data_IF_705251906564
#
_entry.id   IF_705251906564
#
_cell.length_a   1.000
_cell.length_b   1.000
_cell.length_c   1.000
_cell.angle_alpha   90.00
_cell.angle_beta   90.00
_cell.angle_gamma   90.00
#
_symmetry.space_group_name_H-M   'P 1'
#
loop_
_entity.id
_entity.type
_entity.pdbx_description
1 polymer ?
#
# COMPACT_ATOMS: atom_id res chain seq x y z
N UNK A 1 -3.99 -12.40 24.22
CA UNK A 1 -2.89 -10.86 24.31
C UNK A 1 -2.88 -10.39 23.69
N UNK A 2 -3.22 -8.54 23.69
CA UNK A 2 -3.17 -7.60 23.21
C UNK A 2 -1.90 -7.12 22.52
N UNK A 3 -1.66 -7.53 20.86
CA UNK A 3 -0.05 -7.66 20.42
C UNK A 3 -0.01 -5.84 20.84
N UNK A 4 1.73 -5.68 20.65
CA UNK A 4 1.75 -4.40 20.68
C UNK A 4 1.26 -3.84 19.41
N UNK A 5 1.17 -2.78 19.63
CA UNK A 5 0.79 -1.45 17.88
C UNK A 5 2.36 -1.92 17.19
N UNK A 6 1.44 -2.66 15.63
CA UNK A 6 2.88 -3.26 14.77
C UNK A 6 3.25 -2.15 14.16
N UNK A 7 2.91 -0.90 14.30
CA UNK A 7 4.14 0.30 13.67
C UNK A 7 4.57 1.26 15.01
N UNK A 8 5.41 0.66 15.70
CA UNK A 8 5.96 1.47 16.71
C UNK A 8 6.00 2.81 17.14
N UNK A 9 7.04 3.02 15.25
CA UNK A 9 7.40 4.54 14.99
C UNK A 9 5.75 5.96 14.44
N UNK A 10 4.33 5.09 14.58
CA UNK A 10 3.61 5.82 14.32
C UNK A 10 3.27 6.95 15.17
N UNK A 11 3.10 8.53 15.13
CA UNK A 11 2.76 8.95 15.47
C UNK A 11 1.56 9.14 16.03
N UNK A 12 0.33 9.83 16.87
CA UNK A 12 -1.19 9.77 17.40
C UNK A 12 -1.91 9.80 16.50
N UNK A 13 -1.59 10.57 14.81
CA UNK A 13 -2.22 10.79 13.84
C UNK A 13 -2.36 9.59 13.32
N UNK A 14 -1.08 9.34 12.61
CA UNK A 14 -0.83 8.29 11.91
C UNK A 14 -1.67 6.75 12.38
N UNK A 15 -1.82 6.67 13.84
CA UNK A 15 -2.30 5.79 14.98
C UNK A 15 -4.17 5.99 14.32
N UNK A 16 -4.51 6.95 14.38
CA UNK A 16 -5.95 7.50 13.58
C UNK A 16 -6.10 6.94 12.59
N UNK A 17 -5.56 7.36 11.75
CA UNK A 17 -5.60 6.94 10.09
C UNK A 17 -6.21 5.58 9.80
N UNK A 18 -4.46 5.21 10.99
CA UNK A 18 -4.81 3.41 10.39
C UNK A 18 -5.50 2.60 11.26
N UNK A 19 -6.46 2.70 12.35
CA UNK A 19 -7.61 2.97 12.91
C UNK A 19 -8.93 3.18 11.64
N UNK A 20 -8.82 4.28 11.50
CA UNK A 20 -9.73 4.47 10.38
C UNK A 20 -10.18 3.76 9.47
N UNK A 21 -8.86 3.18 8.74
CA UNK A 21 -8.67 2.29 7.31
C UNK A 21 -9.15 0.87 7.81
N UNK A 22 -9.11 0.77 9.36
CA UNK A 22 -8.95 -0.90 9.77
C UNK A 22 -10.83 -0.92 9.86
N UNK A 23 -11.16 0.25 10.50
CA UNK A 23 -12.84 -0.20 10.42
C UNK A 23 -13.70 0.42 9.39
N UNK A 24 -13.10 1.07 8.15
CA UNK A 24 -13.29 1.48 6.32
C UNK A 24 -13.25 0.12 6.01
N UNK A 25 -12.49 -1.11 6.11
CA UNK A 25 -12.18 -1.95 5.38
C UNK A 25 -13.15 -2.84 5.97
N UNK A 26 -13.22 -3.42 7.68
CA UNK A 26 -14.34 -4.50 8.26
C UNK A 26 -15.67 -3.65 7.44
N UNK A 27 -16.29 -2.44 7.29
CA UNK A 27 -16.95 -1.79 7.35
C UNK A 27 -17.23 -2.47 5.72
N UNK A 28 -17.05 -2.17 4.62
CA UNK A 28 -16.69 -2.07 3.18
C UNK A 28 -16.74 -3.79 3.12
N UNK A 29 -17.04 -4.77 3.92
CA UNK A 29 -17.12 -6.33 4.06
C UNK A 29 -18.60 -6.03 4.30
N UNK A 30 -18.97 -5.73 4.96
CA UNK A 30 -20.66 -5.88 5.45
C UNK A 30 -21.72 -4.98 4.27
N UNK A 31 -20.60 -3.68 4.34
CA UNK A 31 -21.44 -2.77 3.47
C UNK A 31 -21.21 -1.64 2.25
N UNK A 32 -20.47 -2.14 1.14
CA UNK A 32 -19.97 -1.37 0.72
C UNK A 32 -20.24 0.24 -0.06
N UNK A 33 -21.65 0.13 -0.14
CA UNK A 33 -22.02 1.40 -1.07
C UNK A 33 -22.44 2.38 0.10
N UNK A 34 -22.57 1.91 1.50
CA UNK A 34 -23.26 2.68 2.41
C UNK A 34 -21.59 3.25 2.78
N UNK A 35 -20.39 2.90 2.55
CA UNK A 35 -18.86 3.17 2.86
C UNK A 35 -18.76 4.19 1.46
N UNK A 36 -19.59 3.90 0.37
CA UNK A 36 -18.70 5.27 -0.42
C UNK A 36 -19.53 5.93 -0.43
N UNK A 37 -21.07 6.35 -0.02
CA UNK A 37 -21.75 7.54 0.20
C UNK A 37 -20.96 8.05 1.35
N UNK A 38 -20.42 7.46 2.52
CA UNK A 38 -19.86 8.22 3.44
C UNK A 38 -18.80 8.76 2.97
N UNK A 39 -17.82 8.20 2.17
CA UNK A 39 -16.83 9.02 1.60
C UNK A 39 -16.65 10.14 0.57
N UNK A 40 -18.04 10.18 -0.16
CA UNK A 40 -18.45 11.02 -0.84
C UNK A 40 -18.91 12.55 0.06
N UNK A 41 -19.64 11.49 1.05
CA UNK A 41 -19.87 13.51 1.95
C UNK A 41 -18.65 13.75 2.44
N UNK A 42 -17.63 13.16 3.04
CA UNK A 42 -16.49 14.00 3.48
C UNK A 42 -15.69 14.54 2.34
N UNK A 43 -15.46 13.84 1.51
CA UNK A 43 -14.98 14.61 0.68
C UNK A 43 -15.84 15.82 0.20
N UNK A 44 -16.49 16.49 0.17
CA UNK A 44 -17.57 17.10 0.02
C UNK A 44 -17.28 18.25 1.35
N UNK A 45 -17.28 17.69 1.97
CA UNK A 45 -16.35 18.40 3.75
C UNK A 45 -15.26 19.20 3.15
N UNK A 46 -14.36 18.70 2.39
CA UNK A 46 -13.18 18.72 1.85
C UNK A 46 -12.32 18.77 2.77
N UNK A 47 -12.80 17.15 3.27
CA UNK A 47 -11.51 15.89 3.36
C UNK A 47 -11.40 14.60 2.66
N UNK A 48 -10.48 15.20 1.64
CA UNK A 48 -10.73 14.15 0.46
C UNK A 48 -9.64 12.41 0.87
N UNK A 49 -8.82 13.34 2.04
CA UNK A 49 -7.66 12.69 2.27
C UNK A 49 -8.56 11.10 3.01
N UNK A 50 -9.86 11.41 3.60
CA UNK A 50 -10.29 10.03 3.74
C UNK A 50 -10.42 8.96 3.14
N UNK A 51 -10.39 8.72 1.85
CA UNK A 51 -10.29 7.77 0.95
C UNK A 51 -8.88 8.20 -0.08
N UNK A 52 -7.98 7.99 0.48
CA UNK A 52 -7.28 7.39 -0.70
C UNK A 52 -7.72 6.29 -1.97
N UNK A 53 -8.85 7.03 -2.84
CA UNK A 53 -9.11 6.45 -3.94
C UNK A 53 -8.10 6.65 -4.79
N UNK A 54 -6.63 6.93 -4.62
CA UNK A 54 -5.41 7.64 -6.03
C UNK A 54 -5.70 5.86 -6.73
N UNK A 55 -5.66 6.40 -8.20
CA UNK A 55 -5.54 5.05 -8.94
C UNK A 55 -4.40 4.34 -8.59
N UNK A 56 -4.31 3.54 -8.45
CA UNK A 56 -2.59 2.45 -8.23
C UNK A 56 -2.77 2.08 -9.62
N UNK A 57 -1.82 3.10 -10.58
CA UNK A 57 -1.34 2.14 -11.85
C UNK A 57 -0.43 0.99 -11.49
N UNK A 58 -0.57 -0.01 -11.67
CA UNK A 58 -0.09 -1.16 -11.34
C UNK A 58 0.98 -1.59 -12.13
N UNK A 59 0.81 -0.91 -13.22
CA UNK A 59 2.05 -0.97 -14.83
C UNK A 59 3.30 -0.07 -14.29
N UNK A 60 2.82 0.96 -13.78
CA UNK A 60 3.77 1.74 -13.36
C UNK A 60 5.50 1.49 -12.76
N UNK A 61 6.29 1.66 -12.99
CA UNK A 61 7.70 1.56 -13.38
C UNK A 61 8.26 2.48 -11.77
N UNK A 62 8.09 1.86 -10.80
CA UNK A 62 8.10 2.05 -9.28
C UNK A 62 9.95 1.62 -9.06
N UNK A 63 10.67 3.09 -7.90
CA UNK A 63 11.99 2.00 -7.40
C UNK A 63 11.13 1.31 -5.95
N UNK A 64 12.00 0.73 -5.37
CA UNK A 64 11.73 -0.04 -4.17
C UNK A 64 11.61 0.99 -3.30
N UNK A 65 12.61 2.25 -3.10
CA UNK A 65 11.98 3.18 -2.35
C UNK A 65 11.01 3.98 -2.39
N UNK A 66 10.65 4.37 -3.28
CA UNK A 66 9.21 4.78 -3.83
C UNK A 66 7.96 3.74 -3.33
N UNK A 67 7.99 2.38 -3.23
CA UNK A 67 7.11 1.69 -3.37
C UNK A 67 7.08 1.16 -2.12
N UNK A 68 8.52 1.35 -1.19
CA UNK A 68 8.01 1.40 0.02
C UNK A 68 7.78 2.21 1.04
N UNK A 69 7.49 3.96 0.49
CA UNK A 69 7.38 5.06 0.88
C UNK A 69 5.51 4.81 0.81
N UNK A 70 5.35 4.45 -0.46
CA UNK A 70 3.62 4.45 -0.85
C UNK A 70 3.26 3.06 -0.50
N UNK A 71 3.47 2.01 -0.06
CA UNK A 71 2.76 0.97 0.50
C UNK A 71 3.35 0.16 1.68
N UNK A 72 4.28 0.96 2.09
CA UNK A 72 5.03 0.27 3.72
C UNK A 72 5.72 -0.87 3.35
N UNK A 73 6.16 -1.40 2.38
CA UNK A 73 6.94 -2.68 2.23
C UNK A 73 8.54 -2.80 1.87
N UNK A 74 8.93 -2.69 2.79
CA UNK A 74 10.94 -2.54 3.03
C UNK A 74 11.20 -2.44 1.84
N UNK A 75 12.13 -1.68 1.71
CA UNK A 75 13.31 -1.37 0.76
C UNK A 75 14.17 -2.62 0.56
N UNK A 76 14.56 -3.12 1.71
CA UNK A 76 14.98 -4.58 1.47
C UNK A 76 14.60 -6.05 1.31
N UNK A 77 13.42 -5.75 1.27
CA UNK A 77 12.20 -7.09 1.19
C UNK A 77 12.01 -6.94 -0.61
N UNK A 78 11.52 -5.83 -1.21
CA UNK A 78 11.35 -5.65 -2.76
C UNK A 78 12.87 -6.49 -3.28
N UNK A 79 13.97 -5.51 -3.03
CA UNK A 79 14.79 -6.09 -3.77
C UNK A 79 16.05 -7.58 -3.66
N UNK A 80 15.31 -7.86 -2.43
CA UNK A 80 15.93 -9.67 -1.95
C UNK A 80 14.75 -10.55 -2.59
N UNK A 81 13.01 -10.00 -3.05
CA UNK A 81 12.36 -10.62 -3.56
C UNK A 81 12.87 -10.67 -5.00
N UNK A 82 12.84 -9.70 -5.17
CA UNK A 82 13.15 -9.43 -6.83
C UNK A 82 14.46 -10.30 -7.13
N UNK A 83 15.63 -10.37 -6.40
CA UNK A 83 17.04 -10.96 -6.68
C UNK A 83 16.73 -12.93 -6.34
N UNK A 84 15.58 -13.03 -5.67
CA UNK A 84 15.01 -14.27 -5.33
C UNK A 84 14.65 -14.81 -6.07
N UNK A 85 13.29 -14.57 -6.92
CA UNK A 85 12.64 -14.83 -7.48
C UNK A 85 12.13 -13.33 -8.95
N UNK A 86 13.14 -13.36 -9.97
CA UNK A 86 13.05 -12.66 -10.95
C UNK A 86 12.34 -12.69 -11.73
N UNK A 87 11.68 -14.05 -11.95
CA UNK A 87 10.37 -14.90 -12.66
C UNK A 87 9.18 -13.96 -12.28
N UNK A 88 9.28 -13.50 -11.08
CA UNK A 88 8.00 -12.96 -10.39
C UNK A 88 7.83 -11.23 -10.43
N UNK A 89 8.83 -10.72 -10.20
CA UNK A 89 9.36 -9.55 -10.24
C UNK A 89 10.69 -9.10 -10.82
N UNK A 90 10.59 -8.56 -12.05
CA UNK A 90 11.23 -8.62 -12.57
C UNK A 90 12.07 -7.25 -12.58
N UNK A 91 12.90 -7.29 -13.24
CA UNK A 91 14.24 -5.66 -12.45
C UNK A 91 13.95 -4.96 -13.78
N UNK A 92 13.87 -3.91 -13.66
CA UNK A 92 14.51 -3.22 -14.90
C UNK A 92 15.42 -2.43 -14.38
N UNK A 93 16.05 -1.41 -15.89
CA UNK A 93 16.89 -0.38 -15.38
C UNK A 93 16.37 0.99 -16.02
N UNK A 94 16.54 2.07 -15.36
CA UNK A 94 16.30 3.44 -16.28
C UNK A 94 17.60 3.81 -16.87
N UNK A 95 17.07 4.91 -17.21
CA UNK A 95 18.01 5.19 -18.64
C UNK A 95 18.98 6.00 -17.70
N UNK A 96 19.19 6.28 -16.00
CA UNK A 96 20.16 6.82 -14.90
C UNK A 96 20.82 5.72 -14.28
N UNK A 97 20.54 4.49 -14.55
CA UNK A 97 20.91 3.39 -13.58
C UNK A 97 20.37 2.82 -12.70
N UNK A 98 18.89 3.75 -12.46
CA UNK A 98 18.21 2.96 -11.18
C UNK A 98 17.74 1.74 -11.17
N UNK A 99 17.36 0.75 -10.91
CA UNK A 99 16.59 -0.41 -10.89
C UNK A 99 14.81 0.06 -10.08
N UNK A 100 14.02 -0.17 -11.19
CA UNK A 100 12.45 -0.31 -10.89
C UNK A 100 12.10 -1.40 -11.37
N UNK A 101 11.19 -1.64 -10.56
CA UNK A 101 9.94 -2.51 -10.37
C UNK A 101 8.78 -2.40 -11.26
N UNK A 102 7.99 -3.50 -11.43
CA UNK A 102 6.77 -3.03 -11.70
C UNK A 102 5.87 -3.32 -10.75
N UNK A 103 5.05 -1.79 -10.57
CA UNK A 103 4.23 -1.95 -9.11
C UNK A 103 3.59 -3.27 -8.68
N UNK A 104 2.76 -3.84 -9.33
CA UNK A 104 1.85 -5.00 -9.85
C UNK A 104 2.28 -6.14 -9.29
N UNK A 105 3.57 -6.74 -9.79
CA UNK A 105 4.46 -7.51 -9.51
C UNK A 105 4.90 -7.69 -7.97
N UNK A 106 5.39 -6.92 -7.65
CA UNK A 106 5.23 -6.71 -6.10
C UNK A 106 4.52 -6.65 -5.10
N UNK A 107 3.14 -6.16 -5.56
CA UNK A 107 2.00 -5.96 -5.21
C UNK A 107 1.45 -7.48 -4.92
N UNK A 108 1.67 -8.53 -6.02
CA UNK A 108 1.00 -9.44 -6.27
C UNK A 108 2.13 -10.34 -5.39
N UNK A 109 3.46 -10.41 -5.47
CA UNK A 109 4.45 -11.64 -4.70
C UNK A 109 3.71 -10.94 -3.39
N UNK A 110 3.68 -9.68 -2.43
CA UNK A 110 3.59 -9.53 -1.44
C UNK A 110 2.05 -9.99 -1.06
N UNK A 111 1.25 -10.10 -1.43
CA UNK A 111 -0.30 -10.53 -1.19
C UNK A 111 0.08 -12.20 -1.09
N UNK A 112 0.44 -12.85 -2.39
CA UNK A 112 0.65 -14.05 -1.84
C UNK A 112 1.63 -15.13 -1.11
N UNK A 113 2.71 -14.58 -1.03
CA UNK A 113 4.17 -15.20 -0.31
C UNK A 113 3.30 -15.37 1.48
N UNK A 114 2.16 -14.98 1.91
CA UNK A 114 1.36 -15.43 3.07
C UNK A 114 0.85 -16.87 3.00
N UNK A 115 0.81 -17.63 1.93
CA UNK A 115 -0.25 -19.35 1.40
C UNK A 115 0.79 -19.92 1.17
#
# INVERSE_FOLDING_TARGET
MAGKWPWPDDTKDDRYRRIIDHYRNALAEADLDQCLSLDKLMADYGQPWISDNSIVEVNAMMSAGDIAQRFGISVWNVRDWARRHPERIRQHKAANGRTLFRLGDVLTYNANRGG
#
